data_IF_778226361747
#
_entry.id   IF_778226361747
#
_cell.length_a   1.000
_cell.length_b   1.000
_cell.length_c   1.000
_cell.angle_alpha   90.00
_cell.angle_beta   90.00
_cell.angle_gamma   90.00
#
_symmetry.space_group_name_H-M   'P 1'
#
loop_
_entity.id
_entity.type
_entity.pdbx_description
1 polymer ?
#
# COMPACT_ATOMS: atom_id res chain seq x y z
N UNK A 1 34.67 -24.25 16.14
CA UNK A 1 33.70 -23.67 17.18
C UNK A 1 33.55 -22.06 16.95
N UNK A 2 32.69 -21.43 16.20
CA UNK A 2 32.82 -19.62 16.04
C UNK A 2 31.17 -20.08 16.03
N UNK A 3 30.46 -19.96 17.04
CA UNK A 3 28.54 -19.92 17.22
C UNK A 3 28.60 -18.32 17.00
N UNK A 4 28.40 -17.60 16.00
CA UNK A 4 28.06 -16.56 15.69
C UNK A 4 26.88 -16.09 17.18
N UNK A 5 26.81 -15.06 17.69
CA UNK A 5 25.64 -15.26 18.58
C UNK A 5 24.30 -15.15 17.97
N UNK A 6 23.19 -15.67 19.39
CA UNK A 6 21.66 -15.07 18.30
C UNK A 6 21.46 -13.52 18.55
N UNK A 7 21.37 -12.98 16.90
CA UNK A 7 20.61 -12.24 16.76
C UNK A 7 19.52 -11.78 17.32
N UNK A 8 19.48 -11.09 18.32
CA UNK A 8 18.01 -10.52 18.75
C UNK A 8 16.85 -9.97 18.44
N UNK A 9 16.05 -10.84 17.97
CA UNK A 9 15.24 -10.16 16.87
C UNK A 9 13.92 -9.50 17.82
N UNK A 10 14.39 -7.97 17.52
CA UNK A 10 13.35 -7.39 18.67
C UNK A 10 13.23 -5.80 17.99
N UNK A 11 13.76 -5.08 17.53
CA UNK A 11 13.71 -3.46 17.18
C UNK A 11 13.42 -2.96 15.80
N UNK A 12 12.21 -2.76 15.36
CA UNK A 12 12.43 -2.08 13.86
C UNK A 12 13.35 -1.07 13.76
N UNK A 13 14.26 -1.70 13.36
CA UNK A 13 15.79 -1.00 13.11
C UNK A 13 15.37 0.06 11.70
N UNK A 14 15.16 1.24 11.73
CA UNK A 14 15.31 2.04 11.01
C UNK A 14 16.50 3.43 11.20
N UNK A 15 17.73 3.02 11.21
CA UNK A 15 18.77 3.61 12.83
C UNK A 15 19.84 3.89 11.82
N UNK A 16 20.21 4.39 10.56
CA UNK A 16 21.17 4.60 9.99
C UNK A 16 20.96 6.48 9.44
N UNK A 17 22.25 6.62 10.39
CA UNK A 17 22.46 8.52 10.22
C UNK A 17 23.63 8.23 9.08
N UNK A 18 23.73 9.19 7.70
CA UNK A 18 24.96 9.95 7.09
C UNK A 18 25.04 11.34 7.76
N UNK A 19 26.44 11.18 7.96
CA UNK A 19 27.04 12.07 8.16
C UNK A 19 28.10 12.95 7.14
N UNK A 20 27.43 13.82 6.29
CA UNK A 20 28.31 14.58 4.98
C UNK A 20 29.00 15.94 5.54
N UNK A 21 30.05 15.47 5.83
CA UNK A 21 31.16 16.52 6.72
C UNK A 21 32.31 16.30 6.71
N UNK A 22 33.39 17.02 5.99
CA UNK A 22 34.70 17.59 6.15
C UNK A 22 35.15 18.76 6.14
N UNK A 23 35.69 19.45 7.28
CA UNK A 23 35.41 20.76 7.28
C UNK A 23 36.55 21.59 7.47
N UNK A 24 37.93 20.57 7.98
CA UNK A 24 39.01 20.72 7.85
C UNK A 24 39.41 22.34 9.45
N UNK A 25 38.20 22.34 10.51
CA UNK A 25 38.50 22.98 11.16
C UNK A 25 37.70 22.53 12.55
N UNK A 26 38.41 22.80 13.23
CA UNK A 26 38.49 21.52 15.13
C UNK A 26 36.96 21.98 15.48
N UNK A 27 36.18 23.48 15.68
CA UNK A 27 35.22 23.71 15.84
C UNK A 27 34.09 23.35 15.64
N UNK A 28 34.02 22.97 13.99
CA UNK A 28 33.35 22.11 13.57
C UNK A 28 32.97 20.78 13.60
N UNK A 29 34.29 20.06 13.30
CA UNK A 29 35.16 18.38 13.53
C UNK A 29 34.46 17.91 14.62
N UNK A 30 34.84 18.48 16.15
CA UNK A 30 34.96 18.01 16.94
C UNK A 30 33.57 17.60 17.53
N UNK A 31 32.89 18.61 17.90
CA UNK A 31 30.98 18.54 18.03
C UNK A 31 30.58 17.79 17.16
N UNK A 32 31.07 17.53 15.91
CA UNK A 32 30.44 15.98 15.12
C UNK A 32 31.04 14.71 15.36
N UNK A 33 32.18 14.77 16.14
CA UNK A 33 32.66 13.74 16.41
C UNK A 33 32.24 13.07 18.17
N UNK A 34 31.64 14.28 18.89
CA UNK A 34 30.90 13.92 19.92
C UNK A 34 29.32 13.40 19.77
N UNK A 35 28.94 14.25 18.61
CA UNK A 35 27.55 13.78 18.21
C UNK A 35 27.27 12.16 17.40
N UNK A 36 28.29 12.10 16.88
CA UNK A 36 28.77 10.39 16.66
C UNK A 36 28.38 9.49 17.23
N UNK A 37 29.61 10.01 18.64
CA UNK A 37 29.48 9.08 19.96
C UNK A 37 28.01 9.17 20.45
N UNK A 38 27.38 9.96 20.29
CA UNK A 38 26.72 10.39 21.32
C UNK A 38 25.20 9.39 20.85
N UNK A 39 25.11 9.32 19.14
CA UNK A 39 23.99 8.47 18.55
C UNK A 39 24.30 7.05 18.52
N UNK A 40 25.36 6.47 18.67
CA UNK A 40 26.07 5.15 18.50
C UNK A 40 25.60 4.80 19.92
N UNK A 41 25.99 5.21 21.02
CA UNK A 41 25.19 5.42 22.23
C UNK A 41 23.40 4.79 22.53
N UNK A 42 22.59 5.68 21.46
CA UNK A 42 21.67 5.48 20.97
C UNK A 42 21.13 4.78 19.93
N UNK A 43 22.21 3.71 19.46
CA UNK A 43 22.06 2.33 18.87
C UNK A 43 21.64 2.71 17.21
N UNK A 44 21.79 3.89 16.90
CA UNK A 44 22.30 4.80 15.72
C UNK A 44 23.84 4.10 14.53
N UNK A 45 23.45 3.73 13.72
CA UNK A 45 24.65 3.34 12.29
C UNK A 45 24.73 4.57 11.71
N UNK A 46 26.12 4.37 12.02
CA UNK A 46 26.37 6.20 11.37
C UNK A 46 27.53 5.63 9.66
N UNK A 47 26.95 6.21 8.63
CA UNK A 47 27.62 6.18 7.39
C UNK A 47 28.50 7.75 7.10
N UNK A 48 29.60 7.55 6.13
CA UNK A 48 30.17 8.44 5.74
C UNK A 48 30.02 8.71 4.45
N UNK A 49 29.21 9.03 3.61
CA UNK A 49 29.60 9.55 2.26
C UNK A 49 30.29 10.21 1.84
N UNK A 50 30.84 10.34 1.07
CA UNK A 50 31.88 10.96 0.39
C UNK A 50 31.64 12.57 -0.16
N UNK A 51 30.81 12.50 -1.31
CA UNK A 51 30.11 13.58 -1.59
C UNK A 51 28.66 13.55 -1.67
N UNK A 52 28.27 14.48 -2.16
CA UNK A 52 27.01 14.96 -2.68
C UNK A 52 26.16 13.91 -3.05
N UNK A 53 26.97 13.03 -4.55
CA UNK A 53 26.30 11.71 -5.38
C UNK A 53 26.74 10.53 -4.40
N UNK A 54 27.45 10.39 -4.16
CA UNK A 54 27.31 8.61 -3.23
C UNK A 54 26.05 9.36 -1.91
N UNK A 55 26.36 10.24 -1.10
CA UNK A 55 24.99 10.24 -0.53
C UNK A 55 23.53 9.96 -1.05
N UNK A 56 23.70 10.89 -2.37
CA UNK A 56 22.19 10.59 -3.15
C UNK A 56 22.12 9.44 -3.23
N UNK A 57 23.17 8.51 -4.04
CA UNK A 57 23.45 6.87 -3.91
C UNK A 57 23.24 6.06 -2.69
N UNK A 58 23.69 6.56 -1.29
CA UNK A 58 23.50 5.86 -0.40
C UNK A 58 22.12 6.03 -0.09
N UNK A 59 21.01 7.09 -0.26
CA UNK A 59 19.77 7.34 0.50
C UNK A 59 19.10 6.73 -1.11
N UNK A 60 19.59 6.31 -1.97
CA UNK A 60 18.50 5.39 -2.96
C UNK A 60 19.06 3.97 -2.86
N UNK A 61 19.94 3.43 -2.54
CA UNK A 61 20.30 2.22 -1.54
C UNK A 61 19.43 2.12 -0.81
N UNK A 62 19.42 2.50 0.29
CA UNK A 62 19.18 2.00 1.91
C UNK A 62 18.26 3.02 1.88
N UNK A 63 17.36 2.47 2.16
CA UNK A 63 15.36 2.69 2.52
C UNK A 63 15.55 2.23 3.89
N UNK A 64 16.42 2.48 5.02
CA UNK A 64 16.89 2.68 6.15
C UNK A 64 17.23 3.83 6.49
N UNK A 65 18.08 4.63 5.63
CA UNK A 65 18.88 5.52 6.06
C UNK A 65 17.46 6.48 6.24
N UNK A 66 17.43 6.95 8.02
CA UNK A 66 16.85 7.88 8.32
C UNK A 66 16.98 9.70 8.77
N UNK A 67 18.39 9.54 8.34
CA UNK A 67 18.26 11.26 8.43
C UNK A 67 19.69 11.65 7.67
N UNK A 68 20.59 13.27 7.56
CA UNK A 68 21.25 13.88 6.76
C UNK A 68 22.04 14.47 7.86
N UNK A 69 22.99 14.59 8.29
CA UNK A 69 23.73 15.70 9.32
C UNK A 69 24.64 16.36 8.24
N UNK A 70 24.68 17.71 8.01
CA UNK A 70 25.34 18.14 7.13
C UNK A 70 25.96 19.70 7.04
N UNK A 71 26.55 20.29 7.17
CA UNK A 71 26.54 21.86 7.10
C UNK A 71 25.59 22.95 5.97
N UNK A 72 24.88 23.72 6.56
CA UNK A 72 23.99 24.21 6.03
C UNK A 72 24.47 24.90 4.68
N UNK A 73 25.57 25.76 5.29
CA UNK A 73 26.17 27.00 3.94
C UNK A 73 26.85 26.22 2.65
N UNK A 74 27.23 24.92 2.96
CA UNK A 74 28.09 24.34 2.32
C UNK A 74 26.97 23.56 1.34
N UNK A 75 26.01 22.64 1.66
CA UNK A 75 25.33 21.71 0.78
C UNK A 75 23.69 21.63 0.36
N UNK A 76 23.00 22.97 0.99
CA UNK A 76 21.98 23.26 0.78
C UNK A 76 21.27 23.53 -0.48
N UNK A 77 21.91 24.34 -1.33
CA UNK A 77 21.41 24.12 -2.54
C UNK A 77 21.66 22.81 -3.26
N UNK A 78 22.58 22.42 -2.67
CA UNK A 78 22.58 20.85 -3.69
C UNK A 78 21.93 19.97 -3.25
N UNK A 79 21.80 19.81 -2.26
CA UNK A 79 20.87 18.35 -1.25
C UNK A 79 19.34 18.64 -1.38
N UNK A 80 19.01 20.15 -1.03
CA UNK A 80 17.57 19.76 -0.51
C UNK A 80 16.89 19.78 -1.82
N UNK A 81 16.37 20.04 -2.79
CA UNK A 81 15.63 19.98 -4.01
C UNK A 81 15.93 18.38 -4.43
N UNK A 82 17.35 17.67 -4.82
CA UNK A 82 17.41 16.49 -4.64
C UNK A 82 16.96 15.31 -3.83
N UNK A 83 16.91 15.31 -2.26
CA UNK A 83 16.59 14.88 -1.50
C UNK A 83 15.11 14.63 -1.64
N UNK A 84 14.41 16.20 -1.31
CA UNK A 84 12.79 16.33 -1.76
C UNK A 84 12.10 15.62 -2.97
N UNK A 85 13.04 14.99 -3.97
CA UNK A 85 12.57 14.33 -5.16
C UNK A 85 12.58 13.14 -4.68
N UNK A 86 13.42 12.44 -3.59
CA UNK A 86 13.55 11.49 -3.45
C UNK A 86 12.76 10.87 -2.46
N UNK A 87 12.36 11.65 -1.48
CA UNK A 87 11.62 11.42 0.02
C UNK A 87 11.81 13.03 0.82
N UNK A 88 10.29 13.26 0.55
CA UNK A 88 9.69 14.19 0.83
C UNK A 88 9.90 14.83 2.76
N UNK A 89 10.05 13.13 3.48
CA UNK A 89 9.98 13.65 4.48
C UNK A 89 11.22 13.26 5.65
N UNK A 90 12.45 12.70 4.79
CA UNK A 90 14.02 12.42 5.14
C UNK A 90 14.12 13.29 6.46
N UNK A 91 14.34 13.10 7.69
CA UNK A 91 14.84 14.13 8.13
C UNK A 91 16.45 14.80 7.98
N UNK A 92 16.22 16.08 7.80
CA UNK A 92 17.79 16.95 7.31
C UNK A 92 18.34 17.49 8.41
N UNK A 93 19.15 17.21 9.59
CA UNK A 93 19.96 18.15 10.37
C UNK A 93 20.75 19.04 9.93
N UNK A 94 20.88 20.15 10.09
CA UNK A 94 21.79 21.08 9.28
C UNK A 94 22.20 22.07 10.52
N UNK A 95 23.54 21.89 10.11
CA UNK A 95 24.43 22.88 11.04
C UNK A 95 24.20 24.08 10.42
N UNK A 96 23.33 25.10 11.59
CA UNK A 96 24.25 26.30 11.10
C UNK A 96 25.08 27.09 11.48
N UNK A 97 25.84 28.54 10.29
CA UNK A 97 26.67 29.63 11.09
C UNK A 97 26.14 30.82 11.31
N UNK A 98 26.86 31.73 11.39
CA UNK A 98 26.34 33.19 12.20
C UNK A 98 25.38 33.96 11.01
N UNK A 99 25.77 33.70 9.73
CA UNK A 99 24.96 34.36 8.32
C UNK A 99 24.63 33.08 7.80
N UNK A 100 24.30 31.98 8.04
CA UNK A 100 23.10 31.22 7.73
C UNK A 100 21.76 31.58 6.84
N UNK A 101 21.25 31.97 5.85
CA UNK A 101 19.97 32.10 5.52
C UNK A 101 19.71 30.87 4.63
N UNK A 102 18.22 31.09 4.30
CA UNK A 102 17.23 30.53 3.10
C UNK A 102 17.42 31.16 2.49
N UNK A 103 17.78 30.47 1.16
CA UNK A 103 17.51 31.31 -0.57
C UNK A 103 16.45 30.71 -0.75
N UNK A 104 15.58 31.89 -1.34
CA UNK A 104 14.25 31.59 -1.83
C UNK A 104 14.07 30.50 -2.71
N UNK A 105 14.93 29.86 -3.38
CA UNK A 105 14.60 28.50 -3.90
C UNK A 105 14.11 27.01 -3.20
N UNK A 106 14.04 27.50 -1.77
CA UNK A 106 13.48 26.45 -0.73
C UNK A 106 12.30 26.32 -0.58
N UNK A 107 11.91 27.80 -0.90
CA UNK A 107 10.03 27.69 -0.37
C UNK A 107 9.24 26.59 -0.86
N UNK A 108 9.02 26.21 -2.27
CA UNK A 108 8.35 25.57 -2.51
C UNK A 108 8.41 24.15 -2.33
N UNK A 109 9.87 23.96 -1.41
CA UNK A 109 10.25 22.30 -1.35
C UNK A 109 9.71 21.80 0.00
N UNK A 110 9.04 20.75 0.14
CA UNK A 110 8.56 20.16 1.13
C UNK A 110 9.95 19.65 1.83
N UNK A 111 10.44 19.81 3.12
CA UNK A 111 11.83 19.49 3.90
C UNK A 111 11.21 18.95 5.01
N UNK A 112 11.77 18.41 5.77
CA UNK A 112 11.98 18.43 7.43
C UNK A 112 13.47 18.64 7.44
N UNK A 113 13.31 19.72 8.03
CA UNK A 113 14.47 20.81 8.54
C UNK A 113 14.94 20.88 9.67
N UNK A 114 15.64 20.48 11.08
CA UNK A 114 16.13 21.11 11.83
C UNK A 114 17.37 21.40 12.08
N UNK A 115 17.60 22.70 12.49
CA UNK A 115 18.54 22.97 12.80
C UNK A 115 19.23 23.48 14.19
N UNK A 116 20.75 23.08 13.91
CA UNK A 116 21.42 22.78 15.14
C UNK A 116 23.01 23.98 14.84
N UNK A 117 23.70 24.16 16.15
CA UNK A 117 25.23 24.82 16.15
C UNK A 117 25.96 23.99 16.77
N UNK A 118 27.25 24.40 16.17
CA UNK A 118 28.36 24.00 16.38
C UNK A 118 29.26 23.61 17.64
N UNK A 119 28.42 23.37 18.76
CA UNK A 119 28.96 23.94 20.08
C UNK A 119 29.06 22.25 21.21
N UNK A 120 30.38 22.45 21.84
CA UNK A 120 30.63 21.38 22.83
C UNK A 120 29.73 20.81 23.57
N UNK A 121 29.54 19.98 23.63
CA UNK A 121 28.88 19.23 25.32
C UNK A 121 27.49 19.33 24.91
N UNK A 122 26.84 19.49 23.27
CA UNK A 122 25.84 19.69 22.66
C UNK A 122 24.63 18.77 22.59
N UNK A 123 26.28 17.33 21.99
CA UNK A 123 26.05 16.25 21.73
C UNK A 123 24.54 15.41 21.71
N UNK A 124 24.51 15.22 23.61
CA UNK A 124 23.38 14.70 24.15
C UNK A 124 22.03 15.20 23.50
N UNK A 125 21.90 16.31 24.00
CA UNK A 125 20.64 16.99 23.41
C UNK A 125 20.32 16.72 21.74
N UNK A 126 21.49 17.05 21.08
CA UNK A 126 20.78 16.91 19.95
C UNK A 126 20.88 15.57 18.96
N UNK A 127 21.65 14.48 20.01
CA UNK A 127 20.96 12.84 19.59
C UNK A 127 19.70 12.77 20.04
N UNK A 128 19.06 13.14 21.29
CA UNK A 128 18.13 12.73 22.13
C UNK A 128 17.09 13.99 20.88
N UNK A 129 17.35 15.10 20.23
CA UNK A 129 16.11 15.44 19.25
C UNK A 129 16.22 14.57 18.13
N UNK A 130 17.64 14.31 17.45
CA UNK A 130 17.64 13.34 16.22
C UNK A 130 16.51 11.54 16.52
N UNK A 131 16.85 11.04 17.38
CA UNK A 131 16.06 10.35 17.94
C UNK A 131 14.38 10.31 18.25
N UNK A 132 14.18 11.54 18.61
CA UNK A 132 12.59 11.95 18.63
C UNK A 132 12.18 12.32 17.29
N UNK A 133 12.83 13.27 16.71
CA UNK A 133 12.56 13.18 15.50
C UNK A 133 12.46 11.66 14.17
N UNK A 134 13.18 11.07 14.75
CA UNK A 134 12.94 9.49 13.64
C UNK A 134 12.00 9.07 14.19
N UNK A 135 11.38 8.86 15.37
CA UNK A 135 10.26 8.30 16.03
C UNK A 135 9.16 8.81 15.29
N UNK A 136 8.90 10.72 15.23
CA UNK A 136 8.27 11.37 14.34
C UNK A 136 8.43 11.32 13.10
N UNK A 137 9.43 10.57 12.61
CA UNK A 137 9.76 10.25 10.84
C UNK A 137 8.85 9.01 10.70
N UNK A 138 9.01 7.87 11.10
CA UNK A 138 8.75 6.58 11.46
C UNK A 138 7.25 6.36 11.67
N UNK A 139 6.84 7.55 12.29
CA UNK A 139 4.74 7.75 12.73
C UNK A 139 4.45 8.92 11.33
N UNK A 140 5.42 9.55 11.22
CA UNK A 140 4.53 9.76 9.78
C UNK A 140 4.61 9.18 8.13
N UNK A 141 5.04 8.34 8.11
CA UNK A 141 5.51 7.27 7.02
C UNK A 141 4.63 5.96 7.42
N UNK A 142 4.62 5.37 8.34
CA UNK A 142 3.32 4.85 9.04
C UNK A 142 2.01 5.11 8.90
N UNK A 143 1.15 3.99 7.98
CA UNK A 143 -0.10 3.96 8.05
C UNK A 143 -0.86 4.01 8.86
N UNK A 144 -2.40 4.44 9.40
CA UNK A 144 -2.48 4.33 10.36
C UNK A 144 -2.71 2.84 11.24
N UNK A 145 -3.62 2.13 10.71
CA UNK A 145 -4.01 0.58 11.37
C UNK A 145 -1.94 -0.21 11.32
N UNK A 146 -1.94 0.09 10.55
CA UNK A 146 -0.62 -0.62 10.86
C UNK A 146 0.44 -0.17 11.90
N UNK A 147 0.26 1.45 12.15
CA UNK A 147 0.87 2.07 13.16
C UNK A 147 0.23 1.28 14.50
N UNK A 148 -1.25 1.14 14.61
CA UNK A 148 -1.77 1.25 15.68
C UNK A 148 -1.31 -0.42 16.14
N UNK A 149 -1.14 -1.30 15.24
CA UNK A 149 -1.01 -2.46 15.22
C UNK A 149 0.45 -2.61 16.04
N UNK A 150 1.48 -2.07 15.60
CA UNK A 150 3.29 -1.74 15.90
C UNK A 150 2.74 -1.31 17.51
N UNK A 151 2.19 -0.45 17.48
CA UNK A 151 2.15 0.05 18.78
C UNK A 151 1.55 -0.82 20.01
N UNK A 152 0.12 -1.59 19.62
CA UNK A 152 -0.28 -2.48 20.43
C UNK A 152 0.32 -3.70 20.72
N UNK A 153 1.40 -4.53 19.74
CA UNK A 153 2.52 -5.11 19.71
C UNK A 153 3.52 -4.72 20.46
N UNK A 154 3.77 -3.40 20.58
CA UNK A 154 5.20 -3.27 22.14
C UNK A 154 4.42 -2.48 23.52
N UNK A 155 3.34 -2.25 23.27
CA UNK A 155 2.87 -1.83 24.61
C UNK A 155 1.58 -2.61 25.56
N UNK A 156 0.56 -3.52 24.13
CA UNK A 156 0.15 -4.37 25.05
C UNK A 156 0.21 -5.32 25.66
N UNK A 157 -1.40 -5.27 26.83
CA UNK A 157 -0.90 -6.36 28.12
C UNK A 157 -2.39 -7.18 28.43
N UNK A 158 -2.62 -7.36 27.34
CA UNK A 158 -4.17 -8.50 27.39
C UNK A 158 -4.01 -9.64 27.24
N UNK A 159 -4.51 -10.34 28.21
CA UNK A 159 -4.51 -11.87 28.94
C UNK A 159 -5.90 -11.95 28.75
N UNK A 160 -6.51 -13.73 28.54
CA UNK A 160 -7.93 -13.90 28.44
C UNK A 160 -8.60 -13.37 27.10
N UNK A 161 -7.48 -13.77 25.81
CA UNK A 161 -8.42 -12.97 24.98
C UNK A 161 -8.29 -13.82 23.68
N UNK A 162 -9.51 -13.94 22.96
CA UNK A 162 -9.03 -14.93 21.32
C UNK A 162 -7.91 -14.19 20.53
N UNK A 163 -7.00 -14.75 19.75
CA UNK A 163 -6.74 -16.38 19.30
C UNK A 163 -5.78 -16.96 20.62
N UNK A 164 -6.33 -18.30 20.91
CA UNK A 164 -6.01 -19.33 22.12
C UNK A 164 -4.52 -19.29 22.49
N UNK A 165 -3.70 -18.58 21.57
CA UNK A 165 -2.30 -19.16 21.65
C UNK A 165 -1.73 -17.69 22.20
N UNK A 166 -2.58 -17.14 22.37
CA UNK A 166 -2.09 -15.74 23.26
C UNK A 166 -0.86 -14.90 22.99
N UNK A 167 -0.57 -14.43 21.69
CA UNK A 167 0.17 -14.04 21.31
C UNK A 167 1.65 -14.79 21.34
N UNK A 168 1.47 -16.31 20.86
CA UNK A 168 2.16 -17.32 20.81
C UNK A 168 2.81 -18.14 22.27
N UNK A 169 1.51 -17.88 23.24
CA UNK A 169 2.54 -18.05 24.74
C UNK A 169 1.90 -19.69 24.43
N UNK A 170 1.10 -20.18 23.97
CA UNK A 170 0.59 -21.81 23.95
C UNK A 170 1.91 -22.60 23.41
N UNK A 171 1.78 -21.83 22.05
CA UNK A 171 3.08 -22.74 20.83
C UNK A 171 4.22 -23.12 22.16
N UNK A 172 4.66 -22.12 22.74
CA UNK A 172 6.25 -22.59 23.88
C UNK A 172 5.37 -23.49 24.61
N UNK A 173 4.98 -24.38 25.20
CA UNK A 173 4.34 -25.02 25.85
C UNK A 173 4.45 -26.37 25.40
N UNK A 174 4.97 -26.63 23.59
CA UNK A 174 4.87 -27.77 23.17
C UNK A 174 6.34 -27.98 22.33
N UNK A 175 7.17 -28.71 22.19
CA UNK A 175 8.08 -28.89 21.76
C UNK A 175 8.26 -28.44 20.09
N UNK A 176 7.31 -29.20 19.25
CA UNK A 176 7.05 -29.02 17.88
C UNK A 176 6.56 -26.84 17.71
N UNK A 177 5.74 -26.72 18.99
CA UNK A 177 5.03 -25.61 18.79
C UNK A 177 6.41 -24.57 19.18
N UNK A 178 7.48 -24.49 20.21
CA UNK A 178 8.35 -23.68 20.39
C UNK A 178 9.09 -23.32 18.76
N UNK A 179 9.61 -24.62 18.31
CA UNK A 179 10.55 -24.73 17.30
C UNK A 179 9.55 -23.56 15.93
N UNK A 180 7.64 -23.72 15.79
CA UNK A 180 6.68 -22.89 14.91
C UNK A 180 7.17 -21.39 15.70
N UNK A 181 6.58 -20.99 16.60
CA UNK A 181 7.23 -20.19 17.50
C UNK A 181 8.53 -18.94 16.81
N UNK A 182 9.48 -19.69 17.55
CA UNK A 182 11.62 -19.49 17.03
C UNK A 182 11.27 -19.06 15.23
N UNK A 183 10.33 -20.49 14.25
CA UNK A 183 10.32 -19.71 13.13
C UNK A 183 9.85 -18.74 12.53
N UNK A 184 8.69 -18.15 13.21
CA UNK A 184 8.26 -16.82 12.71
C UNK A 184 8.43 -15.83 13.37
N UNK A 185 8.79 -15.95 14.43
CA UNK A 185 9.32 -14.91 15.86
C UNK A 185 8.02 -14.39 16.27
N UNK A 186 8.45 -13.16 17.48
CA UNK A 186 7.18 -13.00 18.34
C UNK A 186 6.49 -12.11 18.06
N UNK A 187 6.83 -11.40 16.73
CA UNK A 187 5.88 -9.97 16.45
C UNK A 187 4.76 -10.76 15.63
N UNK A 188 5.24 -11.72 14.50
CA UNK A 188 4.09 -12.33 13.97
C UNK A 188 2.75 -12.92 14.87
N UNK A 189 3.36 -13.76 15.71
CA UNK A 189 2.64 -14.26 17.02
C UNK A 189 1.70 -13.07 17.46
N UNK A 190 2.37 -12.53 18.04
CA UNK A 190 1.85 -10.99 18.85
C UNK A 190 0.89 -10.29 17.95
N UNK A 191 1.29 -9.99 16.46
CA UNK A 191 -0.25 -9.24 15.76
C UNK A 191 -1.13 -10.21 15.45
N UNK A 192 -0.89 -11.12 15.97
CA UNK A 192 -2.03 -12.33 15.28
C UNK A 192 -3.00 -11.92 16.64
N UNK A 193 -4.16 -11.02 16.34
CA UNK A 193 -5.04 -10.69 17.38
C UNK A 193 -6.44 -10.41 16.89
N UNK A 194 -7.41 -10.21 17.58
CA UNK A 194 -8.94 -10.15 17.36
C UNK A 194 -9.43 -8.93 17.54
N UNK A 195 -10.62 -8.56 17.46
CA UNK A 195 -11.75 -7.54 18.03
C UNK A 195 -12.02 -7.41 18.90
N UNK A 196 -10.98 -8.13 20.04
CA UNK A 196 -11.30 -8.07 21.99
C UNK A 196 -10.19 -6.77 21.82
N UNK A 197 -9.09 -6.53 21.06
CA UNK A 197 -8.44 -5.30 21.11
C UNK A 197 -9.04 -4.08 20.64
N UNK A 198 -9.96 -3.82 21.19
CA UNK A 198 -11.05 -2.64 20.74
C UNK A 198 -10.33 -1.22 20.49
N UNK A 199 -9.32 -0.52 20.73
CA UNK A 199 -8.43 0.41 20.06
C UNK A 199 -8.19 0.05 18.65
N UNK A 200 -8.43 -0.81 17.54
CA UNK A 200 -7.98 -0.84 16.57
C UNK A 200 -9.28 -1.13 15.97
N UNK A 201 -10.19 -0.91 16.28
CA UNK A 201 -11.75 -1.07 15.79
C UNK A 201 -12.05 -2.47 15.19
N UNK A 202 -12.64 -2.12 14.18
CA UNK A 202 -13.38 -3.81 13.29
C UNK A 202 -13.26 -3.70 11.89
N UNK A 203 -12.81 -4.69 10.89
CA UNK A 203 -12.48 -4.59 9.99
C UNK A 203 -14.42 -4.69 9.21
N UNK A 204 -15.24 -5.76 9.56
CA UNK A 204 -16.43 -5.80 9.39
C UNK A 204 -17.39 -4.76 9.90
N UNK A 205 -16.85 -3.63 10.75
CA UNK A 205 -17.81 -2.52 11.05
C UNK A 205 -17.52 -1.62 10.04
N UNK A 206 -16.16 -1.62 9.64
CA UNK A 206 -15.03 -0.60 9.35
C UNK A 206 -15.16 0.77 10.05
N UNK A 207 -14.73 0.76 11.22
CA UNK A 207 -14.52 1.20 12.51
C UNK A 207 -13.52 1.38 12.63
N UNK A 208 -13.15 2.56 13.63
CA UNK A 208 -11.65 3.32 14.25
C UNK A 208 -10.68 3.06 12.80
N UNK A 209 -9.15 2.57 13.56
CA UNK A 209 -7.85 2.65 12.33
C UNK A 209 -8.63 1.92 11.07
N UNK A 210 -9.03 0.59 10.92
CA UNK A 210 -9.81 0.33 9.92
C UNK A 210 -10.75 1.43 9.28
N UNK A 211 -11.30 2.03 9.22
CA UNK A 211 -12.32 3.26 8.55
C UNK A 211 -11.12 4.03 8.27
N UNK A 212 -9.92 4.17 9.01
CA UNK A 212 -8.97 5.56 8.33
C UNK A 212 -8.24 4.85 7.49
N UNK A 213 -7.89 3.29 7.76
CA UNK A 213 -7.19 2.49 6.79
C UNK A 213 -7.74 2.80 5.32
N UNK A 214 -9.20 2.14 4.95
CA UNK A 214 -9.93 2.33 4.37
C UNK A 214 -10.41 3.54 3.49
N UNK A 215 -10.30 4.85 3.99
CA UNK A 215 -10.21 6.02 3.54
C UNK A 215 -8.86 6.30 2.95
N UNK A 216 -7.77 6.32 3.88
CA UNK A 216 -6.14 6.30 3.59
C UNK A 216 -6.19 5.42 2.07
N UNK A 217 -6.50 4.07 1.73
CA UNK A 217 -6.68 3.31 0.35
C UNK A 217 -7.18 4.12 -0.77
N UNK A 218 -8.03 4.09 -0.29
CA UNK A 218 -9.26 4.92 -1.12
C UNK A 218 -8.49 6.52 -1.74
N UNK A 219 -7.76 7.29 -1.12
CA UNK A 219 -7.19 8.37 -1.57
C UNK A 219 -5.86 7.92 -2.31
N UNK A 220 -5.11 6.71 -1.81
CA UNK A 220 -3.95 6.19 -3.04
C UNK A 220 -4.28 5.88 -4.03
N UNK A 221 -5.14 5.02 -4.01
CA UNK A 221 -5.71 3.98 -5.25
C UNK A 221 -6.60 5.38 -6.51
N UNK A 222 -6.99 6.66 -6.06
CA UNK A 222 -8.12 7.50 -6.29
C UNK A 222 -9.42 6.49 -6.78
N UNK A 223 -9.92 6.17 -5.81
CA UNK A 223 -11.13 5.34 -5.39
C UNK A 223 -12.54 6.23 -4.62
N UNK A 224 -13.04 6.36 -4.14
CA UNK A 224 -14.65 7.00 -3.95
C UNK A 224 -14.33 6.22 -2.65
N UNK A 225 -14.60 5.12 -2.54
CA UNK A 225 -14.57 3.78 -1.65
C UNK A 225 -13.67 2.36 -2.05
N UNK A 226 -13.28 2.38 -0.61
CA UNK A 226 -12.01 0.71 -0.72
C UNK A 226 -12.61 0.11 0.32
N UNK A 227 -12.26 -1.13 0.16
CA UNK A 227 -12.93 -2.18 0.91
C UNK A 227 -11.81 -3.41 0.90
N UNK A 228 -11.19 -3.44 2.15
CA UNK A 228 -10.06 -4.40 2.39
C UNK A 228 -10.27 -5.86 2.74
N UNK A 229 -9.82 -6.78 1.39
CA UNK A 229 -10.85 -8.33 1.35
C UNK A 229 -9.28 -9.38 1.49
N UNK A 230 -9.34 -10.43 2.64
CA UNK A 230 -8.48 -11.27 3.47
C UNK A 230 -8.45 -12.48 2.41
N UNK A 231 -9.09 -12.97 1.68
CA UNK A 231 -8.95 -13.81 1.25
C UNK A 231 -8.98 -13.45 -0.48
N UNK A 232 -8.12 -12.55 -0.80
CA UNK A 232 -7.66 -12.57 -2.17
C UNK A 232 -8.69 -12.35 -3.31
N UNK A 233 -8.51 -11.72 -4.74
CA UNK A 233 -9.73 -10.77 -5.09
C UNK A 233 -10.39 -12.37 -5.36
N UNK A 234 -10.38 -13.44 -5.92
CA UNK A 234 -11.49 -14.48 -5.77
C UNK A 234 -12.09 -14.44 -4.84
N UNK A 235 -12.04 -13.76 -3.75
CA UNK A 235 -13.63 -13.46 -2.70
C UNK A 235 -14.14 -11.88 -3.38
N UNK A 236 -13.32 -11.11 -3.67
CA UNK A 236 -13.32 -9.91 -3.72
C UNK A 236 -14.74 -9.72 -5.04
N UNK A 237 -13.96 -10.47 -6.57
CA UNK A 237 -15.00 -10.86 -7.42
C UNK A 237 -16.75 -10.98 -6.78
N UNK A 238 -16.88 -11.92 -6.35
CA UNK A 238 -17.84 -12.58 -5.53
C UNK A 238 -18.26 -11.25 -4.78
N UNK A 239 -17.94 -10.94 -4.04
CA UNK A 239 -18.65 -9.44 -3.31
C UNK A 239 -19.44 -8.73 -4.03
N UNK A 240 -18.54 -8.20 -5.28
CA UNK A 240 -18.90 -7.40 -5.81
C UNK A 240 -19.89 -7.54 -6.67
N UNK A 241 -19.88 -9.09 -7.35
CA UNK A 241 -21.09 -10.07 -7.99
C UNK A 241 -22.09 -10.09 -7.39
N UNK A 242 -22.04 -10.14 -6.33
CA UNK A 242 -23.45 -11.00 -5.53
C UNK A 242 -23.93 -9.48 -5.39
N UNK A 243 -23.66 -8.36 -4.92
CA UNK A 243 -24.09 -7.24 -5.02
C UNK A 243 -24.63 -6.55 -6.02
N UNK A 244 -24.25 -6.77 -7.48
CA UNK A 244 -24.74 -6.20 -8.52
C UNK A 244 -25.17 -7.00 -9.68
N UNK A 245 -25.32 -8.46 -9.03
CA UNK A 245 -26.05 -9.23 -10.19
C UNK A 245 -26.97 -9.86 -9.36
N UNK A 246 -28.54 -9.63 -9.20
CA UNK A 246 -29.55 -10.43 -8.23
C UNK A 246 -29.62 -11.72 -9.07
N UNK A 247 -30.69 -12.39 -8.48
CA UNK A 247 -31.12 -13.81 -9.46
C UNK A 247 -32.13 -13.01 -10.46
N UNK A 248 -32.21 -14.09 -11.56
CA UNK A 248 -32.74 -14.19 -12.54
C UNK A 248 -32.62 -12.42 -13.36
N UNK A 249 -31.49 -12.28 -13.22
CA UNK A 249 -30.50 -11.06 -13.89
C UNK A 249 -29.67 -11.19 -15.00
N UNK A 250 -29.37 -10.44 -16.05
CA UNK A 250 -28.64 -11.07 -16.93
C UNK A 250 -27.59 -10.07 -16.74
N UNK A 251 -26.40 -11.03 -17.04
CA UNK A 251 -24.56 -10.64 -16.70
C UNK A 251 -23.67 -10.28 -18.07
N UNK A 252 -23.49 -9.47 -18.37
CA UNK A 252 -21.95 -9.35 -19.43
C UNK A 252 -21.23 -10.04 -18.80
N UNK A 253 -20.21 -11.00 -18.85
CA UNK A 253 -19.00 -11.60 -18.86
C UNK A 253 -18.39 -11.50 -19.76
N UNK A 254 -16.97 -11.43 -19.87
CA UNK A 254 -15.57 -11.62 -20.27
C UNK A 254 -15.31 -13.13 -20.61
N UNK A 255 -15.45 -13.96 -21.33
CA UNK A 255 -15.25 -15.09 -22.08
C UNK A 255 -13.34 -15.54 -21.31
N UNK A 256 -13.05 -14.12 -21.34
CA UNK A 256 -10.91 -14.50 -20.56
C UNK A 256 -11.43 -14.29 -18.92
N UNK A 257 -12.36 -14.96 -18.85
CA UNK A 257 -12.36 -14.34 -16.84
C UNK A 257 -11.41 -15.47 -16.25
N UNK A 258 -11.35 -15.06 -14.82
CA UNK A 258 -10.89 -15.31 -13.76
C UNK A 258 -11.76 -16.67 -13.13
N UNK A 259 -11.59 -18.48 -13.32
CA UNK A 259 -12.13 -18.93 -12.46
C UNK A 259 -13.57 -18.33 -11.49
N UNK A 260 -12.84 -17.26 -10.19
CA UNK A 260 -13.74 -17.34 -9.23
C UNK A 260 -14.72 -16.42 -10.20
N UNK A 261 -15.15 -15.79 -11.18
CA UNK A 261 -16.69 -15.58 -11.71
C UNK A 261 -17.09 -16.52 -12.34
N UNK A 262 -16.55 -17.89 -13.01
CA UNK A 262 -17.45 -19.19 -13.03
C UNK A 262 -17.77 -19.65 -12.09
N UNK A 263 -17.55 -19.36 -10.31
CA UNK A 263 -17.81 -20.05 -9.20
C UNK A 263 -19.15 -18.86 -9.12
N UNK A 264 -18.84 -17.46 -9.11
CA UNK A 264 -19.76 -16.31 -8.91
C UNK A 264 -21.12 -16.62 -9.60
N UNK A 265 -21.20 -17.58 -11.23
CA UNK A 265 -22.10 -17.99 -12.03
C UNK A 265 -22.80 -19.37 -11.46
N UNK A 266 -21.74 -19.71 -11.14
CA UNK A 266 -22.30 -21.08 -10.08
C UNK A 266 -22.81 -21.00 -8.78
N UNK A 267 -22.81 -19.92 -8.22
CA UNK A 267 -23.13 -19.82 -6.77
C UNK A 267 -24.65 -19.10 -6.95
N UNK A 268 -24.90 -18.05 -8.34
CA UNK A 268 -25.72 -17.28 -8.43
C UNK A 268 -26.74 -17.50 -9.59
N UNK A 269 -28.00 -17.49 -9.29
CA UNK A 269 -29.14 -17.73 -10.50
C UNK A 269 -29.11 -16.43 -11.19
N UNK A 270 -27.88 -16.36 -12.18
CA UNK A 270 -27.91 -15.31 -13.24
C UNK A 270 -27.95 -15.87 -14.47
N UNK A 271 -28.22 -15.51 -15.82
CA UNK A 271 -27.81 -15.59 -16.98
C UNK A 271 -26.85 -14.86 -17.84
N UNK A 272 -25.65 -15.85 -17.88
CA UNK A 272 -24.39 -15.00 -18.71
C UNK A 272 -24.38 -14.67 -20.05
N UNK A 273 -24.32 -13.74 -20.54
CA UNK A 273 -23.98 -13.57 -21.65
C UNK A 273 -22.33 -13.25 -22.32
N UNK A 274 -21.79 -13.57 -22.98
CA UNK A 274 -20.15 -13.80 -23.01
C UNK A 274 -19.78 -12.51 -23.84
N UNK A 275 -18.76 -11.60 -23.11
CA UNK A 275 -17.61 -11.31 -24.51
C UNK A 275 -16.94 -11.67 -25.50
N UNK A 276 -16.44 -11.95 -26.31
CA UNK A 276 -15.63 -12.63 -26.74
C UNK A 276 -14.57 -12.15 -27.48
N UNK A 277 -13.34 -11.88 -26.48
CA UNK A 277 -11.99 -11.58 -26.75
C UNK A 277 -11.59 -11.97 -28.32
N UNK A 278 -10.54 -11.63 -28.69
CA UNK A 278 -9.74 -11.89 -30.01
C UNK A 278 -8.49 -12.92 -29.55
N UNK A 279 -7.84 -13.11 -30.75
CA UNK A 279 -6.38 -13.75 -30.57
C UNK A 279 -5.40 -14.13 -31.62
N UNK A 280 -4.31 -14.45 -31.00
CA UNK A 280 -3.43 -14.21 -32.31
C UNK A 280 -3.24 -15.23 -32.92
N UNK A 281 -1.99 -15.45 -33.68
CA UNK A 281 -1.77 -16.73 -34.07
C UNK A 281 -0.75 -17.77 -32.82
N UNK A 282 -0.41 -17.12 -32.22
CA UNK A 282 0.72 -17.88 -30.86
C UNK A 282 -0.52 -17.86 -30.23
N UNK A 283 -1.53 -18.11 -29.89
CA UNK A 283 -2.93 -18.12 -29.09
C UNK A 283 -3.06 -17.27 -27.81
N UNK A 284 -2.20 -15.99 -27.98
CA UNK A 284 -2.30 -15.12 -26.77
C UNK A 284 -3.70 -14.43 -27.07
N UNK A 285 -4.47 -13.94 -25.70
CA UNK A 285 -5.76 -13.41 -26.13
C UNK A 285 -5.32 -12.05 -26.13
N UNK A 286 -6.07 -11.43 -27.07
CA UNK A 286 -6.68 -10.38 -27.40
C UNK A 286 -7.06 -9.35 -26.53
N UNK A 287 -7.57 -8.70 -26.88
CA UNK A 287 -9.23 -7.39 -26.58
C UNK A 287 -10.38 -8.56 -26.89
N UNK A 288 -11.27 -7.79 -26.19
CA UNK A 288 -12.97 -7.82 -26.58
C UNK A 288 -12.73 -6.46 -27.63
N UNK A 289 -13.13 -6.71 -28.80
CA UNK A 289 -13.33 -5.38 -29.98
C UNK A 289 -14.48 -4.36 -29.42
N UNK A 290 -14.19 -3.32 -30.20
CA UNK A 290 -15.30 -2.36 -29.82
C UNK A 290 -16.70 -2.92 -30.22
N UNK A 291 -16.90 -3.52 -31.20
CA UNK A 291 -18.33 -3.37 -31.62
C UNK A 291 -19.13 -4.19 -30.42
N UNK A 292 -18.44 -5.25 -29.85
CA UNK A 292 -19.15 -5.97 -28.89
C UNK A 292 -19.79 -4.98 -27.26
N UNK A 293 -19.39 -4.14 -27.64
CA UNK A 293 -19.38 -3.08 -26.06
C UNK A 293 -21.08 -1.89 -26.60
N UNK A 294 -21.45 -2.01 -27.97
CA UNK A 294 -21.69 -1.42 -28.54
C UNK A 294 -23.66 -1.91 -28.09
N UNK A 295 -24.56 -1.07 -27.99
CA UNK A 295 -25.77 -1.38 -27.67
C UNK A 295 -26.53 -2.17 -28.60
N UNK A 296 -26.24 -2.22 -29.85
CA UNK A 296 -27.05 -3.05 -30.93
C UNK A 296 -26.69 -4.66 -30.72
N UNK A 297 -25.11 -4.59 -30.43
CA UNK A 297 -24.67 -6.40 -30.32
C UNK A 297 -25.31 -6.84 -29.38
N UNK A 298 -24.93 -6.02 -28.14
CA UNK A 298 -25.66 -6.54 -26.87
C UNK A 298 -27.33 -7.08 -26.60
N UNK A 299 -28.21 -5.87 -27.39
CA UNK A 299 -29.43 -6.20 -27.61
C UNK A 299 -29.95 -7.25 -28.90
N UNK A 300 -28.81 -7.43 -29.46
CA UNK A 300 -29.56 -8.54 -30.32
C UNK A 300 -29.04 -9.62 -29.30
N UNK A 301 -27.86 -9.84 -28.83
CA UNK A 301 -27.58 -10.92 -27.65
C UNK A 301 -28.43 -11.34 -26.84
N UNK A 302 -29.03 -10.27 -26.27
CA UNK A 302 -29.78 -10.51 -25.35
C UNK A 302 -31.59 -11.21 -26.19
N UNK A 303 -31.68 -10.77 -27.23
CA UNK A 303 -33.32 -11.40 -27.89
C UNK A 303 -32.59 -12.64 -28.09
N UNK A 304 -31.26 -13.07 -28.78
CA UNK A 304 -30.72 -14.15 -28.94
C UNK A 304 -30.28 -15.76 -27.88
N UNK A 305 -30.76 -15.00 -26.32
CA UNK A 305 -30.80 -15.65 -25.35
C UNK A 305 -31.54 -16.07 -24.56
N UNK A 306 -32.15 -17.15 -24.22
CA UNK A 306 -33.02 -17.33 -23.41
C UNK A 306 -33.21 -17.00 -22.00
N UNK A 307 -34.72 -16.07 -21.53
CA UNK A 307 -34.44 -15.65 -20.24
C UNK A 307 -33.54 -14.73 -20.01
N UNK A 308 -32.92 -14.29 -20.99
CA UNK A 308 -32.26 -12.75 -21.23
C UNK A 308 -32.97 -12.14 -20.82
N UNK A 309 -32.29 -10.89 -19.87
CA UNK A 309 -32.89 -9.01 -19.87
C UNK A 309 -32.03 -8.58 -20.21
N UNK A 310 -31.89 -6.88 -20.11
CA UNK A 310 -30.70 -6.02 -20.33
C UNK A 310 -29.93 -6.58 -19.57
N UNK A 311 -28.40 -6.44 -19.75
CA UNK A 311 -27.59 -6.56 -18.54
C UNK A 311 -27.29 -5.75 -17.42
N UNK A 312 -27.60 -6.17 -16.08
CA UNK A 312 -27.41 -5.09 -15.33
C UNK A 312 -26.16 -4.86 -14.99
N UNK A 313 -24.77 -6.03 -14.71
CA UNK A 313 -23.69 -5.34 -14.50
C UNK A 313 -22.86 -6.16 -15.26
N UNK A 314 -21.83 -5.79 -15.70
CA UNK A 314 -20.51 -6.46 -16.63
C UNK A 314 -19.03 -6.26 -16.36
N UNK A 315 -18.52 -7.38 -16.34
CA UNK A 315 -17.87 -7.58 -15.84
C UNK A 315 -16.18 -7.96 -17.12
N UNK A 316 -15.03 -7.26 -16.84
CA UNK A 316 -14.25 -7.43 -18.06
C UNK A 316 -12.63 -7.18 -17.20
N UNK A 317 -12.08 -7.93 -17.59
CA UNK A 317 -10.73 -8.38 -17.50
C UNK A 317 -9.57 -7.57 -17.63
N UNK A 318 -8.99 -6.56 -17.00
CA UNK A 318 -8.19 -5.94 -17.41
C UNK A 318 -6.99 -5.49 -16.19
N UNK A 319 -5.59 -5.79 -16.99
CA UNK A 319 -5.46 -6.07 -18.78
C UNK A 319 -6.07 -7.11 -18.46
N UNK A 320 -5.14 -7.83 -20.14
CA UNK A 320 -5.39 -9.60 -20.24
C UNK A 320 -3.93 -9.86 -19.09
N UNK A 321 -4.12 -11.17 -18.80
CA UNK A 321 -2.69 -11.88 -18.63
C UNK A 321 -1.49 -11.37 -19.32
N UNK A 322 -1.42 -11.28 -20.28
CA UNK A 322 -0.15 -11.15 -21.41
C UNK A 322 -0.24 -9.60 -20.96
N UNK A 323 -0.75 -8.81 -20.60
CA UNK A 323 -0.93 -7.43 -20.32
C UNK A 323 -1.37 -6.00 -21.43
N UNK A 324 -2.39 -6.31 -22.20
CA UNK A 324 -2.76 -5.92 -22.96
C UNK A 324 -4.11 -4.83 -22.11
N UNK A 325 -3.54 -3.88 -22.20
CA UNK A 325 -4.91 -2.88 -21.24
C UNK A 325 -5.79 -2.21 -22.51
N UNK A 326 -7.00 -2.03 -21.98
CA UNK A 326 -8.07 -1.10 -22.21
C UNK A 326 -7.77 0.09 -22.61
N UNK A 327 -8.47 0.55 -23.91
CA UNK A 327 -9.26 2.06 -23.43
C UNK A 327 -10.49 2.26 -22.77
N UNK A 328 -10.34 2.57 -20.96
CA UNK A 328 -11.27 2.27 -20.34
C UNK A 328 -12.40 3.74 -20.58
N UNK A 329 -11.53 4.69 -20.63
CA UNK A 329 -12.62 6.15 -21.28
C UNK A 329 -13.67 5.62 -22.60
N UNK A 330 -13.16 4.78 -23.60
CA UNK A 330 -14.27 3.99 -24.12
C UNK A 330 -15.18 3.04 -23.68
N UNK A 331 -15.08 2.35 -23.07
CA UNK A 331 -15.88 1.25 -22.31
C UNK A 331 -16.62 1.88 -21.37
N UNK A 332 -16.37 2.78 -20.80
CA UNK A 332 -16.79 3.78 -19.53
C UNK A 332 -18.19 4.79 -20.52
N UNK A 333 -17.92 5.10 -21.04
CA UNK A 333 -18.63 5.93 -22.30
C UNK A 333 -19.75 5.36 -23.41
N UNK A 334 -19.27 4.27 -23.80
CA UNK A 334 -19.80 3.15 -24.64
C UNK A 334 -20.57 2.10 -24.13
N UNK A 335 -20.14 1.58 -23.32
CA UNK A 335 -21.27 -0.04 -22.89
C UNK A 335 -21.99 0.42 -21.68
N UNK A 336 -23.52 0.72 -21.77
CA UNK A 336 -24.30 1.22 -21.89
C UNK A 336 -25.30 0.25 -20.29
N UNK A 337 -24.26 0.01 -19.79
CA UNK A 337 -24.83 -0.98 -18.41
C UNK A 337 -24.39 0.17 -16.79
N UNK A 338 -24.97 -0.24 -16.27
CA UNK A 338 -24.95 0.89 -15.04
C UNK A 338 -23.97 0.04 -13.56
N UNK A 339 -23.68 -0.92 -13.83
CA UNK A 339 -22.47 -1.63 -12.86
C UNK A 339 -21.59 -1.75 -13.76
N UNK A 340 -20.26 -1.44 -14.22
CA UNK A 340 -18.96 -1.91 -15.16
C UNK A 340 -17.98 -2.61 -13.87
N UNK A 341 -17.63 -3.73 -14.01
CA UNK A 341 -16.23 -3.80 -12.91
C UNK A 341 -15.42 -4.67 -13.94
N UNK A 342 -14.03 -4.01 -13.25
CA UNK A 342 -12.68 -4.35 -14.31
C UNK A 342 -12.44 -4.94 -13.15
N UNK A 343 -11.84 -6.37 -13.32
CA UNK A 343 -10.95 -7.64 -12.40
C UNK A 343 -9.92 -7.38 -13.20
N UNK A 344 -9.10 -6.33 -12.21
CA UNK A 344 -7.79 -5.41 -12.31
C UNK A 344 -6.42 -5.89 -11.37
N UNK A 345 -6.66 -7.80 -10.73
CA UNK A 345 -6.29 -8.33 -10.04
C UNK A 345 -4.26 -8.17 -10.54
N UNK A 346 -4.26 -7.85 -11.98
CA UNK A 346 -3.22 -7.91 -12.67
C UNK A 346 -2.31 -6.40 -12.91
N UNK A 347 -3.01 -5.64 -12.18
CA UNK A 347 -2.52 -4.14 -12.35
C UNK A 347 -3.12 -3.33 -11.58
N UNK A 348 -2.10 -3.67 -9.82
CA UNK A 348 -3.02 -2.83 -8.95
C UNK A 348 -2.44 -1.48 -8.90
N UNK A 349 -1.42 -1.14 -9.93
CA UNK A 349 -0.18 -0.28 -9.84
C UNK A 349 -0.26 1.01 -11.03
N UNK A 350 -1.56 1.09 -11.49
CA UNK A 350 -2.15 1.67 -12.52
C UNK A 350 -1.88 2.83 -12.19
N UNK A 351 -2.57 3.05 -11.02
CA UNK A 351 -2.75 5.25 -10.39
C UNK A 351 -1.56 5.74 -10.11
N UNK A 352 0.17 4.88 -10.36
CA UNK A 352 1.10 5.49 -9.62
C UNK A 352 2.17 5.61 -10.61
N UNK A 353 1.54 5.53 -12.71
CA UNK A 353 2.21 6.18 -13.40
C UNK A 353 1.10 6.97 -14.84
N UNK A 354 1.74 7.81 -15.07
CA UNK A 354 1.13 8.34 -16.08
C UNK A 354 0.67 7.51 -17.68
N UNK A 355 1.14 6.73 -17.52
CA UNK A 355 1.52 5.94 -18.89
C UNK A 355 0.24 5.28 -19.02
N UNK A 356 -0.61 4.84 -17.79
CA UNK A 356 -1.72 4.06 -17.31
C UNK A 356 -3.07 4.93 -17.30
N UNK A 357 -3.00 6.37 -17.43
CA UNK A 357 -4.20 7.18 -17.38
C UNK A 357 -5.25 6.88 -18.77
N UNK A 358 -6.07 6.78 -18.66
CA UNK A 358 -7.48 6.23 -19.30
C UNK A 358 -7.01 4.76 -19.76
N UNK A 359 -6.72 4.19 -19.05
CA UNK A 359 -6.32 2.83 -19.17
C UNK A 359 -6.76 1.72 -18.01
N UNK A 360 -7.18 2.40 -17.01
CA UNK A 360 -8.13 1.63 -15.46
C UNK A 360 -9.04 2.28 -15.40
N UNK A 361 -9.76 1.34 -14.72
CA UNK A 361 -11.05 1.18 -14.22
C UNK A 361 -11.55 2.61 -13.48
N UNK A 362 -10.26 2.71 -12.34
CA UNK A 362 -10.14 3.80 -11.63
C UNK A 362 -9.61 5.06 -12.19
N UNK A 363 -9.12 5.67 -13.26
CA UNK A 363 -8.33 6.67 -14.43
C UNK A 363 -9.66 7.42 -14.22
N UNK A 364 -9.64 8.81 -14.25
CA UNK A 364 -10.85 9.71 -14.37
C UNK A 364 -11.66 10.17 -13.21
N UNK A 365 -12.59 10.68 -13.29
CA UNK A 365 -13.77 10.87 -12.20
C UNK A 365 -15.22 9.89 -12.24
N UNK A 366 -15.75 9.95 -11.72
CA UNK A 366 -17.00 9.48 -12.13
C UNK A 366 -17.85 9.49 -13.08
N UNK A 367 -18.71 8.78 -13.29
CA UNK A 367 -19.77 8.68 -15.19
C UNK A 367 -20.65 8.47 -14.16
N UNK A 368 -21.45 9.53 -14.60
CA UNK A 368 -23.03 9.97 -14.52
C UNK A 368 -23.69 8.59 -14.75
N UNK A 369 -24.43 7.92 -14.25
CA UNK A 369 -25.84 6.93 -13.56
C UNK A 369 -25.02 5.34 -14.00
N UNK A 370 -23.56 5.56 -13.81
CA UNK A 370 -22.65 3.98 -13.43
C UNK A 370 -21.74 3.70 -11.93
N UNK A 371 -21.77 3.19 -11.48
CA UNK A 371 -20.77 1.94 -10.49
C UNK A 371 -19.48 1.57 -11.73
N UNK A 372 -18.35 1.68 -11.22
CA UNK A 372 -17.29 1.51 -11.38
C UNK A 372 -16.28 0.62 -10.78
N UNK A 373 -16.13 -0.68 -10.85
CA UNK A 373 -15.47 -1.51 -9.91
C UNK A 373 -14.00 -1.75 -10.52
N UNK A 374 -13.04 -1.65 -9.40
CA UNK A 374 -12.10 -2.60 -9.67
C UNK A 374 -11.44 -3.60 -8.45
N UNK A 375 -11.15 -4.51 -8.79
CA UNK A 375 -10.75 -5.55 -8.01
C UNK A 375 -9.42 -6.01 -8.13
N UNK A 376 -8.62 -5.98 -7.18
CA UNK A 376 -7.10 -5.79 -7.40
C UNK A 376 -6.26 -7.14 -6.44
N UNK A 377 -5.25 -7.66 -6.99
CA UNK A 377 -4.92 -8.73 -6.21
C UNK A 377 -3.47 -8.00 -5.51
N UNK A 378 -3.57 -7.23 -4.46
CA UNK A 378 -2.72 -6.84 -3.61
C UNK A 378 -1.19 -7.34 -4.07
N UNK A 379 -1.07 -8.71 -3.59
CA UNK A 379 -0.13 -9.45 -3.20
C UNK A 379 0.31 -10.08 -4.63
N UNK A 380 -0.07 -9.60 -5.74
CA UNK A 380 0.42 -9.91 -7.30
C UNK A 380 1.66 -9.52 -7.34
N UNK A 381 1.17 -7.73 -7.52
CA UNK A 381 2.44 -7.14 -8.41
C UNK A 381 2.34 -5.85 -7.18
N UNK A 382 1.75 -5.76 -5.85
CA UNK A 382 2.58 -4.95 -5.21
C UNK A 382 2.84 -5.98 -4.22
N UNK A 383 3.52 -5.04 -2.59
CA UNK A 383 3.83 -6.05 -1.73
C UNK A 383 3.41 -6.01 -0.63
N UNK A 384 2.26 -7.11 -0.98
CA UNK A 384 1.41 -7.84 0.42
C UNK A 384 1.58 -9.19 0.73
N UNK A 385 0.97 -9.50 1.99
CA UNK A 385 0.74 -11.03 2.07
C UNK A 385 -0.28 -11.87 1.17
N UNK A 386 0.10 -13.02 0.99
CA UNK A 386 -0.99 -13.46 0.04
C UNK A 386 -2.38 -13.60 0.86
N UNK A 387 -3.56 -13.83 0.07
CA UNK A 387 -4.72 -13.63 -0.24
C UNK A 387 -5.08 -11.74 0.46
N UNK A 388 -3.87 -10.89 0.41
CA UNK A 388 -4.40 -9.48 0.42
C UNK A 388 -5.22 -8.95 -0.99
N UNK A 389 -6.18 -8.52 -0.97
CA UNK A 389 -6.75 -7.92 -2.25
C UNK A 389 -7.88 -6.47 -1.73
N UNK A 390 -8.03 -5.86 -2.57
CA UNK A 390 -8.86 -4.65 -2.26
C UNK A 390 -9.63 -4.83 -3.44
N UNK A 391 -10.91 -4.22 -2.93
CA UNK A 391 -12.32 -3.60 -3.73
C UNK A 391 -12.32 -2.00 -4.29
N UNK A 392 -11.90 -1.38 -4.79
CA UNK A 392 -12.22 0.05 -5.45
C UNK A 392 -13.43 0.53 -5.68
N UNK A 393 -13.94 1.14 -5.34
CA UNK A 393 -15.49 2.04 -5.75
C UNK A 393 -15.30 2.82 -6.54
N UNK A 394 -16.04 3.47 -7.40
CA UNK A 394 -16.45 4.81 -8.23
C UNK A 394 -17.53 4.95 -8.72
N UNK A 395 -18.26 5.77 -7.87
CA UNK A 395 -20.09 6.14 -7.54
C UNK A 395 -20.23 5.74 -6.37
N UNK A 396 -21.90 5.39 -6.57
CA UNK A 396 -22.17 5.22 -5.61
C UNK A 396 -23.02 3.75 -5.64
N UNK A 397 -22.69 3.25 -4.26
CA UNK A 397 -23.48 1.84 -4.03
C UNK A 397 -24.38 2.36 -2.73
N UNK A 398 -25.24 1.32 -2.40
CA UNK A 398 -26.14 1.26 -1.07
C UNK A 398 -25.10 0.75 0.10
N UNK A 399 -24.42 1.75 0.71
CA UNK A 399 -23.46 1.09 1.82
C UNK A 399 -23.77 -0.18 2.63
N UNK A 400 -25.03 -0.24 3.41
CA UNK A 400 -25.28 -0.83 3.63
C UNK A 400 -25.11 -2.35 2.97
N UNK A 401 -26.08 -2.80 2.05
CA UNK A 401 -26.30 -3.38 1.21
C UNK A 401 -25.07 -4.21 1.02
N UNK A 402 -24.08 -3.32 0.39
CA UNK A 402 -22.83 -3.95 -0.02
C UNK A 402 -21.82 -4.40 1.08
N UNK A 403 -22.12 -3.99 2.38
CA UNK A 403 -21.73 -4.12 3.36
C UNK A 403 -21.93 -6.05 3.87
N UNK A 404 -23.44 -5.94 3.96
CA UNK A 404 -24.37 -7.18 4.08
C UNK A 404 -23.29 -8.19 2.92
N UNK A 405 -23.21 -7.88 1.56
CA UNK A 405 -22.75 -8.48 0.13
C UNK A 405 -20.64 -8.56 0.94
N UNK A 406 -19.94 -7.93 1.83
CA UNK A 406 -19.16 -8.12 1.91
C UNK A 406 -18.90 -8.73 3.39
N UNK A 407 -19.65 -8.89 4.34
CA UNK A 407 -19.80 -9.75 5.31
C UNK A 407 -20.06 -11.04 4.70
N UNK A 408 -20.85 -11.17 4.39
CA UNK A 408 -21.27 -13.07 3.36
C UNK A 408 -20.17 -13.86 3.32
N UNK A 409 -19.14 -13.26 2.79
CA UNK A 409 -17.72 -13.58 2.32
C UNK A 409 -16.33 -13.32 2.86
N UNK A 410 -16.87 -12.59 4.23
CA UNK A 410 -15.17 -11.87 5.36
C UNK A 410 -15.64 -12.91 6.15
N UNK A 411 -14.83 -13.44 6.56
CA UNK A 411 -14.63 -14.35 8.16
C UNK A 411 -14.53 -13.39 9.17
N UNK A 412 -15.26 -13.96 10.04
CA UNK A 412 -15.38 -13.14 11.75
C UNK A 412 -14.08 -12.70 12.75
N UNK A 413 -13.09 -13.59 11.47
CA UNK A 413 -12.04 -13.43 12.36
C UNK A 413 -10.95 -13.27 11.35
N UNK A 414 -10.52 -12.26 11.07
CA UNK A 414 -9.66 -11.44 9.62
C UNK A 414 -7.99 -11.61 10.39
N UNK A 415 -7.20 -12.40 9.69
CA UNK A 415 -5.81 -12.00 9.83
C UNK A 415 -5.43 -10.75 9.59
N UNK A 416 -5.01 -9.89 11.33
CA UNK A 416 -4.61 -8.60 11.04
C UNK A 416 -3.26 -8.19 10.44
N UNK A 417 -2.33 -9.69 10.14
CA UNK A 417 -0.91 -8.85 9.47
C UNK A 417 -1.48 -8.89 8.39
N UNK A 418 -2.59 -9.65 7.25
CA UNK A 418 -2.60 -9.52 5.77
C UNK A 418 -3.77 -7.77 5.98
N UNK A 419 -4.30 -7.45 6.79
CA UNK A 419 -4.72 -6.45 6.93
C UNK A 419 -3.67 -5.18 6.89
N UNK A 420 -2.93 -5.31 7.66
CA UNK A 420 -1.64 -4.40 7.84
C UNK A 420 -0.67 -4.48 6.41
N UNK A 421 -0.97 -5.70 5.99
CA UNK A 421 0.34 -5.53 5.02
C UNK A 421 -0.83 -5.06 3.39
N UNK A 422 -1.90 -4.93 3.60
CA UNK A 422 -2.39 -4.44 2.53
C UNK A 422 -2.67 -2.78 2.79
N UNK A 423 -2.77 -2.27 3.86
CA UNK A 423 -2.38 -0.66 3.98
C UNK A 423 -1.20 -0.46 3.78
N UNK A 424 -0.05 -1.35 4.07
CA UNK A 424 1.18 -0.98 3.97
C UNK A 424 1.83 -1.23 2.76
N UNK A 425 1.00 -1.72 1.79
CA UNK A 425 1.16 -1.50 0.21
C UNK A 425 0.79 -0.45 -0.11
N UNK A 426 -0.49 0.24 0.36
CA UNK A 426 -1.14 1.21 -0.25
C UNK A 426 -0.13 2.68 0.07
N UNK A 427 0.74 2.42 1.39
CA UNK A 427 1.49 3.15 1.79
C UNK A 427 2.82 3.41 1.33
N UNK A 428 3.79 2.52 0.97
CA UNK A 428 4.43 2.16 -0.09
C UNK A 428 4.23 3.12 -1.54
N UNK A 429 3.47 3.41 -2.41
CA UNK A 429 2.91 3.24 -3.50
C UNK A 429 2.44 5.36 -3.15
N UNK A 430 2.53 5.66 -2.03
CA UNK A 430 2.02 6.85 -1.58
C UNK A 430 3.14 7.70 -2.00
N UNK A 431 2.63 9.00 -3.19
CA UNK A 431 3.70 10.22 -2.97
C UNK A 431 4.35 9.92 -4.26
N UNK A 432 5.67 10.61 -3.67
CA UNK A 432 6.53 10.30 -5.28
C UNK A 432 7.64 8.76 -4.85
N UNK A 433 7.80 8.61 -3.07
CA UNK A 433 8.02 7.16 -3.22
C UNK A 433 7.26 6.15 -4.11
N UNK A 434 6.05 6.10 -4.14
CA UNK A 434 5.20 4.89 -5.13
C UNK A 434 5.77 5.53 -6.64
N UNK A 435 5.57 6.41 -7.17
CA UNK A 435 6.03 7.08 -8.37
C UNK A 435 7.17 6.43 -9.23
N UNK A 436 8.05 6.66 -7.94
CA UNK A 436 9.78 6.14 -8.38
C UNK A 436 9.54 4.49 -8.07
N UNK A 437 8.97 3.68 -7.49
CA UNK A 437 8.57 2.97 -7.17
C UNK A 437 8.47 1.55 -9.05
N UNK A 438 7.26 2.77 -9.37
CA UNK A 438 6.83 2.36 -10.99
C UNK A 438 7.50 2.40 -11.72
N UNK A 439 8.40 3.98 -11.62
CA UNK A 439 9.39 4.41 -12.66
C UNK A 439 10.65 3.28 -12.83
N UNK A 440 10.69 2.71 -11.76
CA UNK A 440 11.97 2.10 -11.79
C UNK A 440 12.37 0.60 -12.02
N UNK A 441 10.65 0.12 -12.47
CA UNK A 441 10.59 -1.01 -13.76
C UNK A 441 10.11 -0.76 -15.02
N UNK A 442 10.93 0.63 -15.73
CA UNK A 442 10.85 1.25 -16.76
C UNK A 442 12.08 1.33 -17.50
#
# INVERSE_FOLDING_TARGET
MCWEGPFLPGDMTMNVIAILNHMGVYFKEEPIRELHRALERLNFQIVYPNDRDDLLKLIENNARLCGVIFDWDKYNLELCEEISKMNENLPLYAFANTYSTLDVSLNDLRLQISFFEYALGAADDIANKIKQTTDEYINTILPPLTKALFKYVREGKYTFCTPGHMGGTAFQKSPVGSLFYDFFGPNTMKSDISISVSELGSLLDHSGPHKEAEQYIARVFNADRSYMVTNGTSTANKIVGMYSAPAGSTILIDRNCHKSLTHLMMMSDVTPIYFRPTRNAYGILGGIPQSEFQHATIAKRVKETPNATWPVHAVITNSTYDGLLYNTDFIKKTLDVKSIHFDSAWVPYTNFSPIYEGKCGMSGGRVEGKVIYETQSTHKLLAAFSQASMIHVKGDVNEETFNEAYMMHTTTSPHYGIVASTETAAAMMKGNAGKRLINGFH
#
